data_IF_858092056542
#
_entry.id   IF_858092056542
#
_cell.length_a   1.000
_cell.length_b   1.000
_cell.length_c   1.000
_cell.angle_alpha   90.00
_cell.angle_beta   90.00
_cell.angle_gamma   90.00
#
_symmetry.space_group_name_H-M   'P 1'
#
loop_
_entity.id
_entity.type
_entity.pdbx_description
1 polymer ?
#
# COMPACT_ATOMS: atom_id res chain seq x y z
N UNK A 1 2.67 57.36 -2.40
CA UNK A 1 2.55 56.20 -2.79
C UNK A 1 1.04 55.20 -2.27
N UNK A 2 -0.24 54.80 -2.86
CA UNK A 2 -1.28 54.10 -2.28
C UNK A 2 -1.25 53.20 -0.88
N UNK A 3 -0.87 52.95 -0.06
CA UNK A 3 -0.81 52.05 1.42
C UNK A 3 -1.57 51.03 0.82
N UNK A 4 -1.23 49.48 0.48
CA UNK A 4 -1.79 48.46 0.11
C UNK A 4 -2.97 48.31 1.24
N UNK A 5 -4.11 48.43 0.95
CA UNK A 5 -4.97 47.76 2.22
C UNK A 5 -5.39 46.47 2.32
N UNK A 6 -5.21 46.30 3.39
CA UNK A 6 -4.99 44.76 3.63
C UNK A 6 -6.92 44.03 4.03
N UNK A 7 -6.95 43.69 2.67
CA UNK A 7 -8.18 42.52 2.67
C UNK A 7 -8.32 41.45 3.28
N UNK A 8 -9.33 40.75 3.86
CA UNK A 8 -9.61 39.52 4.79
C UNK A 8 -9.63 38.43 3.49
N UNK A 9 -8.85 38.37 2.81
CA UNK A 9 -8.59 37.57 2.01
C UNK A 9 -7.96 35.94 2.12
N UNK A 10 -8.79 34.93 2.26
CA UNK A 10 -8.43 33.56 3.14
C UNK A 10 -8.28 32.01 1.91
N UNK A 11 -7.50 31.33 1.37
CA UNK A 11 -7.58 30.40 0.99
C UNK A 11 -7.69 28.86 2.28
N UNK A 12 -8.25 28.11 1.42
CA UNK A 12 -7.90 26.69 3.03
C UNK A 12 -6.61 26.43 2.75
N UNK A 13 -6.71 25.74 3.65
CA UNK A 13 -5.33 25.20 3.75
C UNK A 13 -5.48 24.28 5.10
N UNK A 14 -4.91 22.94 4.67
CA UNK A 14 -4.81 21.68 4.86
C UNK A 14 -3.69 21.68 6.12
N UNK A 15 -3.73 20.66 7.05
CA UNK A 15 -2.32 20.53 7.93
C UNK A 15 -1.11 19.91 7.66
N UNK A 16 0.31 20.38 7.84
CA UNK A 16 1.18 19.30 6.59
C UNK A 16 1.97 19.47 8.15
N UNK A 17 2.82 18.04 8.03
CA UNK A 17 3.92 17.73 8.66
C UNK A 17 5.00 17.69 7.83
N UNK A 18 6.06 17.67 8.71
CA UNK A 18 7.92 16.89 7.59
C UNK A 18 8.10 16.07 8.46
N UNK A 19 8.41 15.40 8.04
CA UNK A 19 8.99 13.93 8.87
C UNK A 19 9.68 13.46 8.00
N UNK A 20 11.04 12.71 7.81
CA UNK A 20 11.83 12.09 7.34
C UNK A 20 11.71 11.96 5.99
N UNK A 21 12.02 13.01 5.08
CA UNK A 21 12.69 13.97 3.90
C UNK A 21 10.78 13.74 3.30
N UNK A 22 10.08 13.37 4.04
CA UNK A 22 8.43 13.45 3.48
C UNK A 22 7.73 14.92 4.19
N UNK A 23 6.83 15.48 3.39
CA UNK A 23 5.62 16.07 3.76
C UNK A 23 4.45 15.26 3.24
N UNK A 24 3.89 15.36 4.48
CA UNK A 24 2.51 14.52 5.06
C UNK A 24 1.35 15.59 4.86
N UNK A 25 0.11 15.22 5.01
CA UNK A 25 -0.86 16.17 4.18
C UNK A 25 -1.69 15.34 4.76
N UNK A 26 -2.85 15.49 6.20
CA UNK A 26 -3.94 15.48 6.67
C UNK A 26 -5.05 15.88 5.60
N UNK A 27 -5.89 15.13 5.13
CA UNK A 27 -7.02 15.84 4.20
C UNK A 27 -8.39 15.67 4.86
N UNK A 28 -8.25 14.53 6.20
CA UNK A 28 -9.33 14.51 6.49
C UNK A 28 -9.77 15.70 7.42
N UNK A 29 -11.76 15.78 7.78
CA UNK A 29 -12.26 16.56 8.05
C UNK A 29 -12.27 16.67 9.90
N UNK A 30 -11.51 15.33 10.93
CA UNK A 30 -11.18 15.65 12.03
C UNK A 30 -9.98 16.02 12.03
N UNK A 31 -9.70 16.20 13.43
CA UNK A 31 -8.08 16.38 14.14
C UNK A 31 -7.37 15.49 13.43
N UNK A 32 -5.99 15.93 13.10
CA UNK A 32 -4.97 14.87 12.34
C UNK A 32 -4.62 13.88 13.43
N UNK A 33 -4.65 12.51 13.00
CA UNK A 33 -4.11 11.92 14.24
C UNK A 33 -2.25 12.14 14.77
N UNK A 34 -2.28 11.65 16.36
CA UNK A 34 -0.69 12.14 16.48
C UNK A 34 0.08 11.43 16.03
N UNK A 35 0.02 10.49 15.12
CA UNK A 35 1.04 9.26 14.83
C UNK A 35 1.58 9.47 13.67
N UNK A 36 2.65 10.02 13.11
CA UNK A 36 3.23 9.42 11.80
C UNK A 36 3.44 8.59 12.12
N UNK A 37 3.86 7.62 10.80
CA UNK A 37 4.37 6.04 10.68
C UNK A 37 6.16 6.95 10.42
N UNK A 38 6.75 6.00 11.16
CA UNK A 38 8.09 6.10 10.62
C UNK A 38 8.81 5.51 9.76
N UNK A 39 9.23 5.94 8.52
CA UNK A 39 9.83 5.46 7.05
C UNK A 39 11.52 5.40 7.49
N UNK A 40 12.28 5.05 9.17
CA UNK A 40 13.39 5.02 9.44
C UNK A 40 13.54 3.07 9.22
N UNK A 41 14.48 2.72 8.87
CA UNK A 41 14.63 0.86 8.81
C UNK A 41 14.48 0.82 10.66
N UNK A 42 14.40 -0.81 10.61
CA UNK A 42 14.72 -0.91 11.79
C UNK A 42 16.28 -0.79 12.19
N UNK A 43 16.21 -0.65 13.78
CA UNK A 43 17.82 -0.76 14.28
C UNK A 43 18.83 -1.84 14.02
N UNK A 44 20.14 -1.42 13.08
CA UNK A 44 21.14 -2.63 12.68
C UNK A 44 21.01 -2.56 11.17
N UNK A 45 19.47 -2.27 11.04
CA UNK A 45 19.29 -2.13 9.26
C UNK A 45 20.14 -1.03 8.58
N UNK A 46 20.09 -1.07 7.21
CA UNK A 46 20.59 0.23 6.21
C UNK A 46 19.91 0.00 5.09
N UNK A 47 19.08 1.63 4.75
CA UNK A 47 18.10 1.63 3.34
C UNK A 47 19.50 1.54 2.41
N UNK A 48 19.03 0.43 1.46
CA UNK A 48 20.01 -0.21 0.21
C UNK A 48 20.10 1.06 -0.72
N UNK A 49 18.54 1.17 -1.44
CA UNK A 49 17.46 1.92 -1.90
C UNK A 49 16.48 2.72 -1.51
N UNK A 50 16.36 3.78 -2.17
CA UNK A 50 15.02 4.03 -1.91
C UNK A 50 14.69 5.03 -3.56
N UNK A 51 13.02 5.13 -3.35
CA UNK A 51 12.37 5.15 -4.77
C UNK A 51 11.49 5.88 -4.72
N UNK A 52 11.03 7.17 -5.89
CA UNK A 52 9.77 7.62 -5.55
C UNK A 52 8.99 7.81 -6.84
N UNK A 53 8.28 7.60 -7.13
CA UNK A 53 8.00 7.51 -8.58
C UNK A 53 6.26 8.03 -8.73
N UNK A 54 5.84 8.20 -9.81
CA UNK A 54 4.21 8.77 -10.02
C UNK A 54 4.13 7.64 -10.95
N UNK A 55 2.74 6.86 -10.47
CA UNK A 55 1.99 5.50 -10.97
C UNK A 55 0.39 5.97 -11.24
N UNK A 56 -0.11 5.97 -12.40
CA UNK A 56 -1.43 6.57 -13.17
C UNK A 56 -2.09 5.22 -12.41
N UNK A 57 -2.01 4.72 -11.58
CA UNK A 57 -2.94 3.19 -10.86
C UNK A 57 -3.68 3.53 -9.77
N UNK A 58 -4.62 2.83 -9.81
CA UNK A 58 -5.51 3.28 -8.06
C UNK A 58 -4.58 2.22 -7.21
N UNK A 59 -4.20 2.87 -6.07
CA UNK A 59 -3.57 2.22 -4.70
C UNK A 59 -3.83 1.20 -4.47
N UNK A 60 -5.56 1.02 -4.61
CA UNK A 60 -5.86 -0.06 -4.04
C UNK A 60 -5.04 -1.39 -4.68
N UNK A 61 -5.13 -1.25 -5.75
CA UNK A 61 -3.94 -2.63 -6.73
C UNK A 61 -2.63 -3.01 -6.24
N UNK A 62 -2.19 -1.55 -6.02
CA UNK A 62 -0.75 -2.13 -5.69
C UNK A 62 -1.01 -2.59 -4.20
N UNK A 63 -1.70 -2.32 -2.87
CA UNK A 63 -1.64 -3.18 -1.78
C UNK A 63 -2.81 -4.04 -1.68
N UNK A 64 -3.17 -4.55 -3.43
CA UNK A 64 -3.32 -6.33 -3.66
C UNK A 64 -2.26 -6.63 -4.16
N UNK A 65 -1.77 -6.52 -5.07
CA UNK A 65 -0.28 -7.07 -5.30
C UNK A 65 0.52 -7.41 -4.10
N UNK A 66 0.66 -6.30 -3.25
CA UNK A 66 2.03 -6.67 -1.73
C UNK A 66 0.88 -8.16 -0.96
N UNK A 67 -0.59 -7.78 -0.95
CA UNK A 67 -1.02 -8.74 0.06
C UNK A 67 -1.04 -10.47 -1.11
N UNK A 68 -0.54 -10.12 -2.42
CA UNK A 68 -0.99 -11.56 -3.26
C UNK A 68 0.39 -12.01 -3.32
N UNK A 69 1.22 -13.22 -2.55
CA UNK A 69 2.17 -13.55 -2.78
C UNK A 69 2.28 -14.96 -4.01
N UNK A 70 1.02 -15.25 -4.14
CA UNK A 70 0.97 -16.47 -5.60
C UNK A 70 1.50 -15.86 -6.75
N UNK A 71 1.81 -14.70 -6.88
CA UNK A 71 2.64 -14.25 -8.10
C UNK A 71 3.45 -14.31 -8.13
N UNK A 72 4.38 -14.68 -7.29
CA UNK A 72 5.87 -14.54 -6.72
C UNK A 72 6.65 -15.82 -7.68
N UNK A 73 6.19 -16.91 -7.31
CA UNK A 73 6.71 -17.63 -8.57
C UNK A 73 6.80 -17.75 -10.03
N UNK A 74 6.18 -16.79 -10.81
CA UNK A 74 6.04 -16.26 -12.11
C UNK A 74 6.28 -14.46 -12.34
N UNK A 75 6.39 -13.67 -11.50
CA UNK A 75 6.95 -12.45 -11.60
C UNK A 75 8.37 -12.06 -11.28
N UNK A 76 8.55 -13.32 -9.73
CA UNK A 76 9.84 -13.13 -9.30
C UNK A 76 10.82 -13.73 -9.64
N UNK A 77 10.32 -14.36 -10.98
CA UNK A 77 11.90 -15.89 -11.62
C UNK A 77 13.31 -15.64 -11.57
N UNK A 78 13.72 -13.83 -11.46
CA UNK A 78 15.18 -13.78 -11.61
C UNK A 78 15.59 -13.40 -10.52
N UNK A 79 14.41 -12.85 -8.91
CA UNK A 79 14.63 -12.50 -8.26
C UNK A 79 14.53 -13.10 -6.31
N UNK A 80 13.81 -12.61 -5.72
CA UNK A 80 13.63 -13.12 -4.28
C UNK A 80 12.99 -14.67 -4.24
N UNK A 81 12.02 -14.96 -5.50
CA UNK A 81 11.26 -16.03 -5.52
C UNK A 81 12.19 -16.93 -6.41
N UNK A 82 12.99 -16.65 -7.33
CA UNK A 82 13.76 -17.67 -8.29
C UNK A 82 13.85 -19.04 -7.24
N UNK A 83 13.56 -20.10 -7.95
CA UNK A 83 12.91 -21.44 -7.46
C UNK A 83 12.15 -22.08 -6.59
N UNK A 84 11.53 -20.71 -5.87
CA UNK A 84 10.22 -21.43 -5.43
C UNK A 84 9.30 -22.20 -6.63
N UNK A 85 8.49 -23.29 -5.48
CA UNK A 85 7.70 -24.25 -5.73
C UNK A 85 6.28 -23.12 -5.36
N UNK A 86 5.43 -23.53 -6.47
CA UNK A 86 4.05 -23.13 -6.00
C UNK A 86 3.33 -24.17 -5.01
N UNK A 87 3.03 -23.46 -3.41
CA UNK A 87 2.54 -24.80 -2.67
C UNK A 87 1.04 -24.89 -3.10
N UNK A 88 0.71 -26.03 -2.61
CA UNK A 88 -1.02 -26.27 -2.71
C UNK A 88 -1.85 -25.23 -1.43
N UNK A 89 -1.09 -24.63 -0.67
CA UNK A 89 -1.81 -23.42 0.20
C UNK A 89 -0.54 -22.93 1.01
N UNK A 90 -1.38 -21.65 0.84
CA UNK A 90 -0.18 -20.66 1.81
C UNK A 90 -1.01 -20.57 2.99
N UNK A 91 -0.21 -20.23 4.29
CA UNK A 91 -0.82 -19.64 5.53
C UNK A 91 -0.14 -18.81 5.80
N UNK A 92 -1.11 -17.64 6.22
CA UNK A 92 -1.06 -16.36 6.53
C UNK A 92 -1.18 -15.85 8.39
N UNK A 93 -0.15 -16.51 9.08
CA UNK A 93 -0.24 -16.60 9.96
C UNK A 93 -0.30 -15.17 11.08
N UNK A 94 -1.64 -14.56 11.81
CA UNK A 94 -1.46 -13.16 11.87
C UNK A 94 -1.35 -13.70 13.73
N UNK A 95 -0.82 -12.49 14.08
CA UNK A 95 -0.21 -12.36 15.95
C UNK A 95 -1.29 -11.77 16.18
N UNK A 96 -1.58 -11.16 16.41
CA UNK A 96 -3.32 -10.39 17.15
C UNK A 96 -3.79 -9.45 16.76
N UNK A 97 -2.98 -8.56 15.74
CA UNK A 97 -3.67 -6.57 15.32
C UNK A 97 -2.89 -6.83 14.13
N UNK A 98 -3.39 -6.04 13.33
CA UNK A 98 -2.30 -5.26 12.09
C UNK A 98 -2.73 -6.43 10.48
N UNK A 99 -2.09 -5.70 9.78
CA UNK A 99 -1.92 -6.16 8.55
C UNK A 99 -0.29 -6.79 8.66
N UNK A 100 -0.01 -7.96 9.27
CA UNK A 100 1.33 -8.20 9.43
C UNK A 100 1.40 -9.80 9.71
N UNK A 101 2.18 -10.67 9.79
CA UNK A 101 2.29 -11.89 9.63
C UNK A 101 3.08 -12.72 8.78
N UNK A 102 3.14 -14.03 9.25
CA UNK A 102 4.10 -14.98 8.79
C UNK A 102 3.73 -15.94 7.70
N UNK A 103 4.24 -16.08 6.56
CA UNK A 103 3.93 -16.95 5.08
C UNK A 103 4.21 -18.38 5.56
N UNK A 104 3.72 -19.17 5.54
CA UNK A 104 4.10 -20.65 5.60
C UNK A 104 3.65 -21.25 4.25
N UNK A 105 4.49 -21.82 3.29
CA UNK A 105 6.00 -22.28 3.63
C UNK A 105 6.91 -21.77 2.60
N UNK A 106 6.37 -20.55 2.73
CA UNK A 106 7.55 -19.04 2.15
C UNK A 106 7.90 -18.55 3.48
N UNK A 107 9.22 -18.38 3.86
CA UNK A 107 9.80 -17.82 5.19
C UNK A 107 9.91 -15.98 5.09
N UNK A 108 8.98 -15.68 4.79
CA UNK A 108 8.97 -14.08 4.98
C UNK A 108 7.94 -12.87 5.98
N UNK A 109 8.29 -12.74 6.55
CA UNK A 109 7.53 -12.53 7.67
C UNK A 109 7.14 -10.60 6.71
N UNK A 110 5.85 -10.36 6.85
CA UNK A 110 5.44 -8.82 6.03
C UNK A 110 4.74 -8.28 7.04
N UNK A 111 5.28 -7.36 7.12
CA UNK A 111 4.50 -5.96 7.85
C UNK A 111 3.76 -5.04 6.76
N UNK A 112 2.28 -4.34 6.63
CA UNK A 112 1.77 -3.58 6.28
C UNK A 112 1.94 -2.14 6.96
N UNK A 113 3.06 -1.84 6.89
CA UNK A 113 2.94 -0.19 7.52
C UNK A 113 2.59 0.72 6.37
N UNK A 114 2.11 1.97 7.11
CA UNK A 114 1.63 2.98 6.06
C UNK A 114 2.94 3.72 6.14
N UNK A 115 3.74 3.82 5.03
CA UNK A 115 3.19 4.03 3.42
C UNK A 115 3.57 2.55 2.64
N UNK A 116 3.05 2.07 2.46
CA UNK A 116 2.90 0.79 1.62
C UNK A 116 3.62 0.56 -0.07
N UNK A 117 5.21 0.28 0.16
CA UNK A 117 5.79 0.08 -0.47
C UNK A 117 6.22 -1.15 -1.62
N UNK A 118 6.07 -0.78 -3.11
CA UNK A 118 5.87 -1.77 -3.84
C UNK A 118 6.97 -2.24 -4.92
N UNK A 119 7.13 -3.24 -4.88
CA UNK A 119 8.66 -3.60 -6.45
C UNK A 119 8.19 -3.16 -7.48
N UNK A 120 9.27 -2.35 -8.43
CA UNK A 120 9.15 -2.49 -9.67
C UNK A 120 8.94 -3.84 -10.32
N UNK A 121 9.15 -4.60 -10.31
CA UNK A 121 8.73 -6.13 -11.28
C UNK A 121 6.84 -6.17 -11.65
N UNK A 122 6.92 -5.86 -10.53
CA UNK A 122 4.66 -6.00 -10.09
C UNK A 122 4.01 -5.06 -10.93
N UNK A 123 5.08 -3.22 -11.38
CA UNK A 123 4.39 -2.64 -11.66
C UNK A 123 3.85 -2.52 -13.30
N UNK A 124 4.07 -3.86 -14.22
CA UNK A 124 3.99 -4.05 -15.51
C UNK A 124 2.27 -4.72 -14.98
N UNK A 125 2.03 -5.66 -14.11
CA UNK A 125 1.32 -6.30 -13.62
C UNK A 125 -0.04 -5.53 -13.14
N UNK A 126 0.21 -4.98 -12.66
CA UNK A 126 -0.33 -3.67 -12.17
C UNK A 126 -1.11 -2.24 -12.77
N UNK A 127 -0.49 -2.16 -13.75
CA UNK A 127 -0.76 -1.14 -14.98
C UNK A 127 -1.95 -1.97 -16.13
N UNK A 128 -1.36 -3.21 -15.92
CA UNK A 128 -2.49 -4.37 -17.02
C UNK A 128 -3.64 -4.45 -16.63
N UNK A 129 -3.75 -4.59 -14.84
CA UNK A 129 -4.78 -4.55 -14.41
C UNK A 129 -5.93 -3.51 -14.07
N UNK A 130 -5.12 -2.48 -14.21
CA UNK A 130 -5.60 -1.08 -14.28
C UNK A 130 -6.57 -0.54 -16.02
N UNK A 131 -5.50 -0.98 -16.55
CA UNK A 131 -5.82 -0.70 -18.12
C UNK A 131 -7.62 -1.62 -18.49
N UNK A 132 -7.53 -2.75 -18.03
CA UNK A 132 -8.05 -4.18 -17.76
C UNK A 132 -9.62 -2.90 -17.09
N UNK A 133 -9.46 -2.34 -16.19
CA UNK A 133 -10.68 -1.75 -15.33
C UNK A 133 -11.09 -0.43 -15.64
N UNK A 134 -10.37 0.04 -16.54
CA UNK A 134 -11.05 1.26 -17.54
C UNK A 134 -11.72 0.70 -18.68
N UNK A 135 -11.42 -0.20 -19.02
CA UNK A 135 -12.22 -1.06 -20.29
C UNK A 135 -13.44 -1.66 -19.59
N UNK A 136 -13.83 -1.88 -18.24
CA UNK A 136 -14.93 -1.98 -17.63
C UNK A 136 -15.03 -3.52 -16.96
N UNK A 137 -13.72 -4.01 -17.28
CA UNK A 137 -13.56 -5.48 -16.41
C UNK A 137 -13.49 -5.23 -15.21
N UNK A 138 -14.38 -6.23 -14.14
CA UNK A 138 -14.03 -6.73 -13.15
C UNK A 138 -12.93 -7.28 -12.79
N UNK A 139 -11.77 -7.32 -12.67
CA UNK A 139 -10.84 -7.59 -11.82
C UNK A 139 -10.56 -8.80 -11.10
N UNK A 140 -12.04 -8.22 -9.92
CA UNK A 140 -12.15 -9.15 -8.77
C UNK A 140 -13.30 -10.21 -8.69
N UNK A 141 -13.70 -10.59 -9.99
CA UNK A 141 -14.95 -11.28 -10.03
C UNK A 141 -14.71 -12.70 -10.00
N UNK A 142 -13.36 -12.76 -9.53
CA UNK A 142 -13.67 -14.57 -9.18
C UNK A 142 -12.36 -14.64 -8.55
N UNK A 143 -11.94 -14.14 -7.05
CA UNK A 143 -11.53 -14.82 -6.06
C UNK A 143 -11.19 -16.32 -5.80
N UNK A 144 -10.15 -16.79 -5.76
CA UNK A 144 -9.29 -17.85 -5.30
C UNK A 144 -9.05 -17.74 -4.01
N UNK A 145 -8.67 -19.14 -3.55
CA UNK A 145 -8.13 -19.38 -1.72
C UNK A 145 -6.64 -18.82 -1.43
N UNK A 146 -5.89 -17.93 -2.57
CA UNK A 146 -4.87 -17.18 -2.36
C UNK A 146 -4.88 -15.58 -1.68
N UNK A 147 -6.26 -15.72 -2.55
CA UNK A 147 -7.04 -14.08 -2.48
C UNK A 147 -7.03 -13.34 -1.09
N UNK A 148 -6.95 -14.08 -0.22
CA UNK A 148 -7.43 -14.02 1.78
C UNK A 148 -7.92 -12.66 2.26
N UNK A 149 -6.43 -12.42 2.02
CA UNK A 149 -5.25 -11.18 2.44
C UNK A 149 -5.81 -10.03 1.36
N UNK A 150 -6.04 -9.82 0.28
CA UNK A 150 -6.70 -9.11 -0.83
C UNK A 150 -8.18 -8.60 -0.17
N UNK A 151 -9.19 -9.89 0.47
CA UNK A 151 -10.57 -9.68 0.36
C UNK A 151 -10.43 -8.98 1.71
N UNK A 152 -9.86 -9.35 2.77
CA UNK A 152 -9.98 -8.77 3.90
C UNK A 152 -9.69 -7.41 4.14
N UNK A 153 -8.75 -6.95 3.39
CA UNK A 153 -8.32 -5.16 3.26
C UNK A 153 -9.08 -4.78 2.40
N UNK A 154 -10.00 -5.37 1.61
CA UNK A 154 -11.16 -4.77 0.73
C UNK A 154 -11.98 -4.30 1.68
N UNK A 155 -12.41 -5.13 2.76
CA UNK A 155 -13.78 -5.90 3.24
C UNK A 155 -13.46 -4.38 4.46
N UNK A 156 -12.11 -4.21 4.90
CA UNK A 156 -11.85 -3.44 6.04
C UNK A 156 -12.18 -1.66 5.03
N UNK A 157 -11.47 -2.06 4.11
CA UNK A 157 -11.50 -0.48 3.90
C UNK A 157 -13.06 0.11 2.94
N UNK A 158 -13.52 -0.46 2.49
CA UNK A 158 -14.78 -0.61 1.87
C UNK A 158 -16.13 -0.11 3.29
N UNK A 159 -15.53 -0.64 4.69
CA UNK A 159 -15.98 -0.52 5.57
C UNK A 159 -15.70 0.75 6.05
N UNK A 160 -14.67 1.48 6.02
CA UNK A 160 -13.76 2.78 6.50
C UNK A 160 -14.28 3.63 5.83
N UNK A 161 -14.61 3.60 4.53
CA UNK A 161 -15.52 4.29 3.53
C UNK A 161 -16.74 4.82 3.35
N UNK A 162 -17.43 3.16 4.04
CA UNK A 162 -18.98 3.51 4.52
C UNK A 162 -18.96 4.31 6.04
N UNK A 163 -17.75 4.59 6.65
CA UNK A 163 -17.79 5.23 7.86
C UNK A 163 -17.98 4.24 9.46
N UNK A 164 -18.01 2.80 8.83
CA UNK A 164 -18.08 2.12 10.19
C UNK A 164 -16.33 2.06 11.04
N UNK A 165 -16.53 2.24 11.78
CA UNK A 165 -15.16 2.31 13.10
C UNK A 165 -14.91 0.97 13.59
#
# INVERSE_FOLDING_TARGET
MPATKMLNVRIWSLPCFEQEGMVWIWSGDGTPESTIPSLLPPSGFTIHAEMVMELPVEHGLLLGNLLDIAHAPFAHTSTFAKGWSVPSLVKFLTPASGLQGYWDPYPIDMEFRPPCMVLNEDLRLVLGQHERMINGANVWNWPVSYDKLGIRYRLWRDATERGAE
#
